data_IF_325075906236
#
_entry.id   IF_325075906236
#
_cell.length_a   1.000
_cell.length_b   1.000
_cell.length_c   1.000
_cell.angle_alpha   90.00
_cell.angle_beta   90.00
_cell.angle_gamma   90.00
#
_symmetry.space_group_name_H-M   'P 1'
#
loop_
_entity.id
_entity.type
_entity.pdbx_description
1 polymer ?
#
# COMPACT_ATOMS: atom_id res chain seq x y z
N UNK A 1 -50.00 31.80 -13.14
CA UNK A 1 -51.33 31.62 -12.72
C UNK A 1 -51.97 31.79 -11.67
N UNK A 2 -52.21 33.15 -11.50
CA UNK A 2 -53.30 33.41 -10.47
C UNK A 2 -54.37 32.72 -10.04
N UNK A 3 -54.46 32.20 -9.19
CA UNK A 3 -55.58 31.56 -7.83
C UNK A 3 -56.49 32.50 -7.15
N UNK A 4 -57.66 32.64 -7.63
CA UNK A 4 -58.16 33.78 -6.85
C UNK A 4 -58.78 33.10 -5.79
N UNK A 5 -58.71 33.30 -4.55
CA UNK A 5 -58.93 32.64 -3.08
C UNK A 5 -60.77 33.55 -3.04
N UNK A 6 -61.97 32.16 -4.01
CA UNK A 6 -63.08 32.86 -3.29
C UNK A 6 -63.12 32.48 -1.95
N UNK A 7 -63.63 33.69 -1.24
CA UNK A 7 -64.36 33.70 0.38
C UNK A 7 -65.32 32.78 0.69
N UNK A 8 -65.45 31.68 1.03
CA UNK A 8 -66.66 30.81 1.30
C UNK A 8 -67.54 31.78 2.09
N UNK A 9 -68.65 32.14 1.37
CA UNK A 9 -70.13 32.20 2.39
C UNK A 9 -70.46 31.27 2.82
N UNK A 10 -70.70 31.60 3.93
CA UNK A 10 -71.26 29.96 5.33
C UNK A 10 -73.06 30.20 4.79
N UNK A 11 -73.30 29.28 4.19
CA UNK A 11 -74.87 29.22 4.10
C UNK A 11 -75.44 28.34 5.31
N UNK A 12 -76.61 29.53 5.74
CA UNK A 12 -77.20 28.38 6.95
C UNK A 12 -78.89 28.64 5.92
N UNK A 13 -79.09 27.32 6.30
CA UNK A 13 -80.35 27.13 5.37
C UNK A 13 -81.97 27.58 5.84
N UNK A 14 -82.31 28.57 4.95
CA UNK A 14 -83.81 28.15 4.76
C UNK A 14 -84.72 28.79 3.71
N UNK A 15 -84.52 27.48 2.66
CA UNK A 15 -85.51 27.40 1.68
C UNK A 15 -86.54 27.88 2.14
N UNK A 16 -87.37 29.10 2.09
CA UNK A 16 -88.86 29.05 1.77
C UNK A 16 -88.84 30.36 0.54
N UNK A 17 -89.73 29.39 -0.83
CA UNK A 17 -89.86 29.77 -2.40
C UNK A 17 -91.14 31.04 -2.18
N UNK A 18 -91.03 32.63 -2.68
CA UNK A 18 -92.28 32.82 -2.90
C UNK A 18 -91.76 34.12 -3.81
N UNK A 19 -92.08 33.97 -5.52
CA UNK A 19 -92.11 34.43 -6.13
C UNK A 19 -93.04 35.97 -6.61
N UNK A 20 -92.36 37.03 -6.05
CA UNK A 20 -93.11 38.36 -5.52
C UNK A 20 -91.76 39.16 -7.06
N UNK A 21 -92.16 39.78 -8.10
CA UNK A 21 -91.09 40.79 -8.65
C UNK A 21 -91.59 41.84 -8.03
N UNK A 22 -90.44 42.41 -7.17
CA UNK A 22 -90.38 43.52 -6.81
C UNK A 22 -88.97 43.84 -7.72
N UNK A 23 -89.17 45.90 -7.25
CA UNK A 23 -88.08 45.88 -7.70
C UNK A 23 -86.66 45.85 -7.30
N UNK A 24 -85.52 45.31 -7.70
CA UNK A 24 -84.58 44.83 -7.21
C UNK A 24 -83.58 45.21 -6.26
N UNK A 25 -84.38 45.78 -4.82
CA UNK A 25 -83.45 46.39 -3.72
C UNK A 25 -82.89 45.89 -2.94
N UNK A 26 -82.07 44.73 -3.40
CA UNK A 26 -80.61 44.43 -3.21
C UNK A 26 -79.36 45.09 -3.70
N UNK A 27 -79.56 46.13 -3.49
CA UNK A 27 -78.34 47.27 -4.12
C UNK A 27 -77.37 46.34 -2.32
N UNK A 28 -75.85 45.64 -2.92
CA UNK A 28 -75.30 45.04 -1.59
C UNK A 28 -74.61 45.95 -1.53
N UNK A 29 -75.25 46.80 0.10
CA UNK A 29 -74.62 47.82 0.51
C UNK A 29 -73.11 47.64 0.69
N UNK A 30 -73.26 46.65 1.18
CA UNK A 30 -71.69 46.38 1.74
C UNK A 30 -70.62 46.62 0.13
N UNK A 31 -70.93 46.40 -0.87
CA UNK A 31 -69.82 46.99 -1.88
C UNK A 31 -70.02 48.47 -2.50
N UNK A 32 -70.99 49.20 -2.04
CA UNK A 32 -71.37 50.22 -1.91
C UNK A 32 -70.30 50.84 -1.25
N UNK A 33 -70.26 50.30 0.40
CA UNK A 33 -69.66 50.87 1.49
C UNK A 33 -68.43 50.80 1.13
N UNK A 34 -67.60 49.37 -0.07
CA UNK A 34 -66.18 49.47 0.31
C UNK A 34 -65.73 50.34 -1.41
N UNK A 35 -66.92 50.45 -2.10
CA UNK A 35 -66.16 51.56 -3.09
C UNK A 35 -66.17 53.13 -2.17
N UNK A 36 -67.38 53.43 -1.50
CA UNK A 36 -67.34 54.39 -0.78
C UNK A 36 -65.82 54.48 0.27
N UNK A 37 -65.19 53.60 1.03
CA UNK A 37 -64.35 53.36 1.28
C UNK A 37 -62.99 53.65 1.02
N UNK A 38 -62.91 53.62 -0.47
CA UNK A 38 -61.79 53.80 -1.31
C UNK A 38 -61.74 55.40 -2.01
N UNK A 39 -62.76 55.61 -2.33
CA UNK A 39 -63.08 57.24 -2.53
C UNK A 39 -62.89 58.24 -1.70
N UNK A 40 -63.30 58.21 -0.65
CA UNK A 40 -63.16 59.19 0.47
C UNK A 40 -62.05 59.12 1.21
N UNK A 41 -61.06 60.17 1.76
CA UNK A 41 -60.05 60.22 2.57
C UNK A 41 -60.39 60.45 4.10
N UNK A 42 -59.46 59.28 4.53
CA UNK A 42 -59.25 59.04 5.50
C UNK A 42 -59.46 60.13 6.81
N UNK A 43 -59.33 61.33 6.17
CA UNK A 43 -58.94 62.13 6.98
C UNK A 43 -60.15 63.53 7.52
N UNK A 44 -60.61 63.20 6.03
CA UNK A 44 -61.81 64.10 6.19
C UNK A 44 -63.48 63.11 6.75
N UNK A 45 -62.82 61.68 7.12
CA UNK A 45 -64.12 60.83 7.58
C UNK A 45 -63.79 61.01 9.33
N UNK A 46 -62.46 61.26 9.39
CA UNK A 46 -61.90 61.45 10.71
C UNK A 46 -62.72 62.61 11.40
N UNK A 47 -62.34 63.84 10.48
CA UNK A 47 -63.10 65.06 11.08
C UNK A 47 -64.46 65.15 10.96
N UNK A 48 -65.45 64.05 9.76
CA UNK A 48 -66.68 64.23 10.42
C UNK A 48 -66.95 63.25 11.20
N UNK A 49 -66.07 62.24 11.96
CA UNK A 49 -66.55 61.56 13.10
C UNK A 49 -66.45 62.12 14.36
N UNK A 50 -65.57 63.01 14.30
CA UNK A 50 -65.35 64.35 15.39
C UNK A 50 -66.49 65.06 15.58
N UNK A 51 -66.87 65.85 14.57
CA UNK A 51 -68.47 66.66 14.28
C UNK A 51 -69.00 66.02 14.86
N UNK A 52 -69.63 64.59 13.86
CA UNK A 52 -70.70 63.73 14.70
C UNK A 52 -70.57 63.45 16.15
N UNK A 53 -69.80 63.19 16.77
CA UNK A 53 -69.42 63.13 18.20
C UNK A 53 -69.71 64.26 19.11
N UNK A 54 -69.15 65.35 18.95
CA UNK A 54 -69.45 66.76 19.36
C UNK A 54 -71.17 66.66 19.54
N UNK A 55 -71.52 66.67 18.00
CA UNK A 55 -73.10 67.25 17.59
C UNK A 55 -73.77 65.78 18.54
N UNK A 56 -73.25 64.87 18.83
CA UNK A 56 -74.17 63.93 19.48
C UNK A 56 -73.98 63.87 21.22
N UNK A 57 -72.23 64.35 21.83
CA UNK A 57 -72.40 65.25 23.26
C UNK A 57 -73.52 66.74 23.43
N UNK A 58 -73.38 67.33 22.61
CA UNK A 58 -73.99 69.03 22.75
C UNK A 58 -75.69 68.55 22.67
N UNK A 59 -75.96 67.29 21.81
CA UNK A 59 -77.81 67.05 21.53
C UNK A 59 -78.11 66.23 23.24
N UNK A 60 -76.90 65.69 23.84
CA UNK A 60 -77.24 64.68 25.16
C UNK A 60 -77.31 65.92 26.49
N UNK A 61 -76.27 66.77 26.36
CA UNK A 61 -76.27 67.73 27.30
C UNK A 61 -77.48 68.75 27.24
N UNK A 62 -78.00 68.56 25.65
CA UNK A 62 -79.47 69.59 25.67
C UNK A 62 -80.71 68.94 25.93
N UNK A 63 -80.63 67.34 25.83
CA UNK A 63 -81.12 66.51 26.54
C UNK A 63 -81.66 66.65 27.83
N UNK A 64 -80.93 66.58 28.52
CA UNK A 64 -80.13 66.38 29.96
C UNK A 64 -80.90 67.89 30.50
N UNK A 65 -80.79 68.99 29.83
CA UNK A 65 -81.18 69.90 30.44
C UNK A 65 -82.80 70.47 30.16
N UNK A 66 -83.31 70.17 29.41
CA UNK A 66 -84.78 70.10 28.83
C UNK A 66 -85.33 68.86 29.82
N UNK A 67 -84.55 68.08 30.28
CA UNK A 67 -85.54 67.04 30.89
C UNK A 67 -85.35 67.54 32.68
N UNK A 68 -84.40 68.22 32.82
CA UNK A 68 -84.26 69.19 33.91
C UNK A 68 -85.25 70.34 34.05
N UNK A 69 -85.99 70.94 33.13
CA UNK A 69 -86.57 72.28 33.15
C UNK A 69 -88.11 71.68 32.45
N UNK A 70 -88.11 70.27 33.00
CA UNK A 70 -89.84 69.54 32.91
C UNK A 70 -90.26 70.18 31.63
N UNK A 71 -89.76 70.11 30.22
CA UNK A 71 -90.02 70.80 29.14
C UNK A 71 -90.72 69.88 28.24
N UNK A 72 -91.88 70.23 27.58
CA UNK A 72 -92.90 69.25 26.81
C UNK A 72 -91.65 68.11 26.41
N UNK A 73 -92.79 66.82 26.14
CA UNK A 73 -92.07 65.05 26.08
C UNK A 73 -91.35 65.31 24.04
N UNK A 74 -92.52 66.14 23.53
CA UNK A 74 -92.21 66.03 21.94
C UNK A 74 -90.80 66.50 21.51
N UNK A 75 -90.43 67.63 21.91
CA UNK A 75 -89.06 68.24 21.93
C UNK A 75 -87.71 67.37 22.12
N UNK A 76 -88.18 66.72 23.69
CA UNK A 76 -87.21 65.63 23.99
C UNK A 76 -86.98 64.21 22.56
N UNK A 77 -87.97 63.74 22.36
CA UNK A 77 -88.17 62.60 20.90
C UNK A 77 -87.89 63.41 19.78
N UNK A 78 -87.65 64.61 19.34
CA UNK A 78 -87.24 65.07 18.41
C UNK A 78 -85.76 65.02 18.14
N UNK A 79 -85.48 65.62 19.53
CA UNK A 79 -83.72 65.58 19.54
C UNK A 79 -82.84 64.21 19.74
N UNK A 80 -84.09 63.34 20.44
CA UNK A 80 -83.66 61.53 20.56
C UNK A 80 -83.40 60.89 18.84
N UNK A 81 -84.36 61.20 18.06
CA UNK A 81 -84.53 60.86 16.86
C UNK A 81 -83.08 61.22 15.69
N UNK A 82 -83.30 62.93 16.16
CA UNK A 82 -81.63 63.40 15.73
C UNK A 82 -80.70 62.66 16.05
N UNK A 83 -80.43 62.53 17.60
CA UNK A 83 -79.44 61.63 18.03
C UNK A 83 -79.08 60.50 17.51
N UNK A 84 -80.43 59.94 16.98
CA UNK A 84 -80.17 57.88 16.76
C UNK A 84 -79.40 57.80 15.33
N UNK A 85 -79.82 59.15 14.64
CA UNK A 85 -79.79 59.36 12.93
C UNK A 85 -78.16 60.02 12.65
N UNK A 86 -77.51 60.82 13.82
CA UNK A 86 -76.12 61.07 14.56
C UNK A 86 -75.55 59.70 14.95
N UNK A 87 -75.57 58.79 15.25
CA UNK A 87 -75.50 57.07 15.71
C UNK A 87 -75.37 56.35 14.61
N UNK A 88 -76.08 56.18 13.75
CA UNK A 88 -75.99 55.62 12.35
C UNK A 88 -75.07 56.11 11.32
N UNK A 89 -74.91 57.62 11.19
CA UNK A 89 -73.72 58.02 10.37
C UNK A 89 -72.62 57.41 11.31
N UNK A 90 -72.55 57.33 12.31
CA UNK A 90 -71.35 56.75 13.54
C UNK A 90 -70.77 55.64 12.94
N UNK A 91 -72.03 54.51 12.43
CA UNK A 91 -71.95 53.15 12.49
C UNK A 91 -71.58 53.30 10.62
N UNK A 92 -71.77 54.26 9.86
CA UNK A 92 -71.37 54.06 8.86
C UNK A 92 -70.06 54.20 8.57
N UNK A 93 -69.53 55.56 9.18
CA UNK A 93 -67.82 55.63 9.23
C UNK A 93 -67.01 54.54 9.83
N UNK A 94 -67.86 53.87 11.00
CA UNK A 94 -67.12 53.09 11.80
C UNK A 94 -66.75 51.31 10.33
N UNK A 95 -68.02 51.29 9.69
CA UNK A 95 -67.87 50.12 8.36
C UNK A 95 -66.90 50.41 7.84
N UNK A 96 -67.00 52.08 7.11
CA UNK A 96 -65.84 52.40 6.36
C UNK A 96 -64.90 51.87 6.63
N UNK A 97 -64.12 52.62 7.77
CA UNK A 97 -63.24 51.85 8.38
C UNK A 97 -62.38 50.90 8.60
N UNK A 98 -63.08 49.46 8.72
CA UNK A 98 -63.31 48.69 8.47
C UNK A 98 -62.90 47.78 7.41
N UNK A 99 -63.43 48.44 6.23
CA UNK A 99 -62.82 48.50 4.80
C UNK A 99 -61.78 48.28 4.51
N UNK A 100 -61.27 49.94 4.50
CA UNK A 100 -60.04 50.29 4.59
C UNK A 100 -59.33 49.10 5.59
N UNK A 101 -59.51 49.34 5.97
CA UNK A 101 -58.30 48.38 7.22
C UNK A 101 -58.12 46.75 6.69
N UNK A 102 -59.44 46.07 6.45
CA UNK A 102 -59.52 44.95 5.91
C UNK A 102 -58.26 45.14 4.30
N UNK A 103 -58.92 46.09 3.52
CA UNK A 103 -57.97 46.26 2.15
C UNK A 103 -56.39 46.39 2.63
N UNK A 104 -56.22 47.28 3.72
CA UNK A 104 -54.64 47.51 3.43
C UNK A 104 -53.70 46.23 4.11
N UNK A 105 -54.58 45.70 5.45
CA UNK A 105 -54.39 44.07 5.44
C UNK A 105 -53.99 42.84 4.43
N UNK A 106 -54.88 42.83 3.80
CA UNK A 106 -54.95 41.68 2.38
C UNK A 106 -53.69 42.79 1.53
N UNK A 107 -53.63 43.58 1.22
CA UNK A 107 -52.26 43.93 0.32
C UNK A 107 -51.37 43.72 0.84
N UNK A 108 -51.20 44.05 2.16
CA UNK A 108 -49.62 44.07 2.93
C UNK A 108 -49.38 42.33 2.92
N UNK A 109 -50.59 41.83 3.35
CA UNK A 109 -50.65 40.05 2.96
C UNK A 109 -50.19 39.26 1.75
N UNK A 110 -50.71 40.11 0.51
CA UNK A 110 -50.69 39.85 -0.93
C UNK A 110 -48.90 39.95 -0.89
N UNK A 111 -48.03 40.37 0.05
CA UNK A 111 -46.67 41.91 -0.77
C UNK A 111 -45.91 40.39 -0.21
N UNK A 112 -46.18 40.36 1.20
CA UNK A 112 -45.80 39.06 2.72
C UNK A 112 -45.37 37.95 1.53
N UNK A 113 -46.92 37.71 0.95
CA UNK A 113 -46.56 36.21 0.61
C UNK A 113 -45.93 35.83 -0.87
N UNK A 114 -45.33 37.38 -1.57
CA UNK A 114 -44.57 37.35 -2.66
C UNK A 114 -43.32 37.11 -1.86
N UNK A 115 -42.91 38.20 -1.55
CA UNK A 115 -41.56 38.02 -0.55
C UNK A 115 -41.21 36.73 -0.01
N UNK A 116 -42.01 36.44 0.95
CA UNK A 116 -42.09 34.69 1.40
C UNK A 116 -41.52 33.73 0.19
N UNK A 117 -42.44 33.77 -1.21
CA UNK A 117 -41.88 33.05 -2.01
C UNK A 117 -40.36 33.51 -3.49
N UNK A 118 -40.04 34.43 -3.00
CA UNK A 118 -38.92 34.91 -3.69
C UNK A 118 -37.76 34.73 -2.11
N UNK A 119 -37.96 34.37 -1.20
CA UNK A 119 -37.17 34.04 -0.04
C UNK A 119 -36.88 32.52 -0.41
N UNK A 120 -38.19 31.83 -0.34
CA UNK A 120 -37.87 30.12 -0.70
C UNK A 120 -37.13 30.34 -2.02
N UNK A 121 -37.19 30.67 -3.10
CA UNK A 121 -36.57 30.81 -4.43
C UNK A 121 -34.84 30.86 -3.97
N UNK A 122 -34.51 31.91 -2.62
CA UNK A 122 -33.23 32.53 -2.55
C UNK A 122 -32.89 31.27 -1.40
N UNK A 123 -33.40 30.72 -0.93
CA UNK A 123 -33.16 29.75 -0.04
C UNK A 123 -32.26 28.36 -1.36
N UNK A 124 -33.57 28.09 -2.10
CA UNK A 124 -33.14 27.09 -2.67
C UNK A 124 -31.80 27.15 -3.68
N UNK A 125 -31.49 28.13 -4.13
CA UNK A 125 -30.32 28.92 -4.86
C UNK A 125 -28.85 29.03 -4.29
N UNK A 126 -29.62 29.60 -2.62
CA UNK A 126 -27.89 29.21 -1.87
C UNK A 126 -27.76 27.59 -1.64
N UNK A 127 -28.51 26.49 -1.31
CA UNK A 127 -28.40 25.66 -1.08
C UNK A 127 -27.85 24.68 -2.67
N UNK A 128 -28.38 25.38 -3.51
CA UNK A 128 -27.16 24.86 -4.76
C UNK A 128 -26.21 25.28 -4.84
N UNK A 129 -26.03 26.58 -5.10
CA UNK A 129 -24.50 27.51 -4.38
C UNK A 129 -23.73 26.61 -3.37
N UNK A 130 -24.26 26.19 -2.31
CA UNK A 130 -23.24 25.45 -1.47
C UNK A 130 -23.17 24.19 -1.60
N UNK A 131 -23.91 23.48 -2.55
CA UNK A 131 -24.11 21.70 -3.13
C UNK A 131 -22.54 22.44 -4.18
N UNK A 132 -22.67 23.12 -4.81
CA UNK A 132 -21.84 23.05 -6.02
C UNK A 132 -20.32 23.32 -5.49
N UNK A 133 -20.61 24.39 -4.66
CA UNK A 133 -19.39 24.64 -3.61
C UNK A 133 -18.55 23.50 -3.48
N UNK A 134 -19.51 22.46 -2.50
CA UNK A 134 -18.71 21.04 -1.99
C UNK A 134 -18.17 20.07 -2.96
N UNK A 135 -19.01 20.50 -4.21
CA UNK A 135 -18.11 19.68 -5.19
C UNK A 135 -17.06 20.10 -5.81
N UNK A 136 -17.11 21.30 -6.37
CA UNK A 136 -16.15 21.80 -6.54
C UNK A 136 -14.43 21.67 -5.28
N UNK A 137 -14.84 21.96 -4.31
CA UNK A 137 -13.82 21.20 -3.11
C UNK A 137 -13.70 20.10 -3.42
N UNK A 138 -14.73 19.05 -3.55
CA UNK A 138 -14.16 17.00 -3.55
C UNK A 138 -13.54 17.18 -4.78
N UNK A 139 -13.77 17.88 -6.16
CA UNK A 139 -12.81 18.09 -7.27
C UNK A 139 -11.66 18.41 -7.00
N UNK A 140 -11.16 19.77 -6.10
CA UNK A 140 -10.11 20.17 -5.73
C UNK A 140 -9.30 19.24 -4.97
N UNK A 141 -9.75 18.45 -3.93
CA UNK A 141 -9.29 17.70 -3.09
C UNK A 141 -9.16 16.09 -3.72
N UNK A 142 -9.46 16.04 -5.47
CA UNK A 142 -9.27 14.82 -6.09
C UNK A 142 -7.80 15.22 -6.08
N UNK A 143 -6.81 14.20 -5.74
CA UNK A 143 -5.44 14.19 -6.07
C UNK A 143 -5.58 12.99 -7.32
N UNK A 144 -4.97 13.06 -8.33
CA UNK A 144 -5.20 12.37 -8.86
C UNK A 144 -3.47 11.68 -9.07
N UNK A 145 -3.63 10.09 -8.84
CA UNK A 145 -2.23 9.25 -8.73
C UNK A 145 -0.99 9.96 -9.90
N UNK A 146 -1.25 10.62 -10.67
CA UNK A 146 0.01 10.71 -11.49
C UNK A 146 0.69 12.09 -10.24
N UNK A 147 -0.07 13.04 -8.95
CA UNK A 147 0.83 13.93 -8.59
C UNK A 147 2.14 13.27 -7.67
N UNK A 148 1.80 11.10 -7.22
CA UNK A 148 2.58 10.89 -6.86
C UNK A 148 3.58 10.57 -7.65
N UNK A 149 3.63 10.66 -8.71
CA UNK A 149 4.64 9.64 -9.26
C UNK A 149 5.94 10.82 -9.67
N UNK A 150 7.07 10.58 -8.83
CA UNK A 150 8.35 10.95 -9.10
C UNK A 150 8.50 11.16 -10.55
N UNK A 151 8.49 12.63 -11.02
CA UNK A 151 9.26 12.94 -12.12
C UNK A 151 10.51 13.09 -12.55
N UNK A 152 10.99 12.70 -13.67
CA UNK A 152 11.93 12.50 -14.03
C UNK A 152 12.50 13.94 -14.43
N UNK A 153 13.75 14.49 -13.99
CA UNK A 153 14.02 15.96 -14.39
C UNK A 153 14.29 15.44 -16.13
N UNK A 154 13.79 17.13 -16.54
CA UNK A 154 13.16 17.35 -17.94
C UNK A 154 14.73 17.18 -18.77
N UNK A 155 16.08 17.48 -18.15
CA UNK A 155 17.31 17.38 -18.47
C UNK A 155 17.59 15.87 -18.93
N UNK A 156 16.88 15.24 -18.02
CA UNK A 156 17.51 13.15 -18.59
C UNK A 156 16.55 13.26 -19.07
N UNK A 157 15.59 13.43 -19.26
CA UNK A 157 14.59 13.03 -20.15
C UNK A 157 15.01 13.45 -21.68
N UNK A 158 16.04 14.86 -21.91
CA UNK A 158 16.07 14.79 -22.96
C UNK A 158 17.77 14.21 -23.75
N UNK A 159 17.98 13.78 -22.91
CA UNK A 159 19.67 12.83 -23.41
C UNK A 159 18.64 12.12 -23.57
N UNK A 160 18.11 10.90 -22.76
CA UNK A 160 17.99 9.57 -23.08
C UNK A 160 16.54 9.30 -24.14
N UNK A 161 15.96 10.71 -24.53
CA UNK A 161 14.33 10.26 -25.20
C UNK A 161 14.86 10.08 -26.43
N UNK A 162 14.05 8.98 -27.52
CA UNK A 162 14.65 9.42 -29.18
C UNK A 162 13.69 10.05 -29.48
N UNK A 163 14.63 10.52 -30.53
CA UNK A 163 14.55 11.48 -31.74
C UNK A 163 13.30 11.90 -32.14
N UNK A 164 12.38 10.53 -32.35
CA UNK A 164 11.04 10.32 -32.61
C UNK A 164 9.98 10.90 -31.55
N UNK A 165 9.88 11.42 -30.37
CA UNK A 165 9.11 11.94 -29.29
C UNK A 165 9.58 13.34 -29.40
N UNK A 166 11.11 13.64 -28.61
CA UNK A 166 11.43 15.22 -29.20
C UNK A 166 10.76 15.59 -30.19
N UNK A 167 10.74 15.46 -31.05
CA UNK A 167 10.50 15.81 -32.55
C UNK A 167 8.42 16.50 -32.24
N UNK A 168 8.20 15.44 -31.61
CA UNK A 168 6.58 15.92 -31.46
C UNK A 168 6.45 16.56 -30.13
N UNK A 169 7.01 17.04 -29.28
CA UNK A 169 7.17 17.69 -28.05
C UNK A 169 7.48 19.01 -29.25
N UNK A 170 8.29 19.37 -29.53
CA UNK A 170 8.54 20.79 -30.17
C UNK A 170 7.28 21.49 -30.80
N UNK A 171 6.41 20.39 -31.77
CA UNK A 171 5.13 20.99 -32.29
C UNK A 171 3.96 21.49 -32.08
N UNK A 172 3.86 21.07 -30.20
CA UNK A 172 2.98 21.37 -29.64
C UNK A 172 2.78 21.88 -28.09
N UNK A 173 1.35 22.87 -28.06
CA UNK A 173 1.85 23.61 -27.03
C UNK A 173 1.46 22.83 -25.75
N UNK A 174 2.83 23.40 -24.71
CA UNK A 174 2.33 22.93 -23.10
C UNK A 174 1.63 21.74 -22.91
N UNK A 175 0.26 21.51 -23.07
CA UNK A 175 -0.80 20.31 -22.24
C UNK A 175 -0.54 19.11 -22.66
N UNK A 176 -0.43 19.07 -24.21
CA UNK A 176 0.41 17.96 -25.13
C UNK A 176 1.66 17.32 -24.71
N UNK A 177 2.62 18.71 -24.41
CA UNK A 177 4.21 18.05 -23.99
C UNK A 177 3.52 17.21 -22.79
N UNK A 178 3.32 17.81 -21.52
CA UNK A 178 3.02 16.98 -20.23
C UNK A 178 2.09 15.68 -20.65
N UNK A 179 1.43 15.62 -21.79
CA UNK A 179 0.32 14.11 -22.03
C UNK A 179 1.13 12.98 -22.84
N UNK A 180 2.53 13.92 -23.93
CA UNK A 180 3.53 13.28 -24.38
C UNK A 180 4.50 12.62 -23.84
N UNK A 181 5.00 13.56 -22.51
CA UNK A 181 5.92 12.91 -21.63
C UNK A 181 5.60 12.29 -20.51
N UNK A 182 4.03 11.90 -20.49
CA UNK A 182 3.47 10.90 -19.94
C UNK A 182 2.96 9.72 -20.16
N UNK A 183 2.70 10.00 -21.67
CA UNK A 183 2.45 8.58 -22.57
C UNK A 183 3.74 7.64 -22.84
N UNK A 184 4.49 8.92 -23.03
CA UNK A 184 6.69 7.96 -23.44
C UNK A 184 6.74 7.74 -22.11
N UNK A 185 6.86 8.07 -21.04
CA UNK A 185 7.12 7.62 -20.15
C UNK A 185 6.35 6.34 -19.33
N UNK A 186 5.17 6.58 -19.63
CA UNK A 186 4.25 5.35 -19.27
C UNK A 186 4.63 3.76 -19.79
N UNK A 187 4.95 3.90 -21.04
CA UNK A 187 5.36 2.66 -21.78
C UNK A 187 6.96 2.07 -21.23
N UNK A 188 7.39 3.25 -21.04
CA UNK A 188 9.02 2.36 -20.47
C UNK A 188 9.00 2.70 -18.79
N UNK A 189 8.33 3.56 -18.32
CA UNK A 189 7.32 2.95 -16.82
C UNK A 189 6.97 1.55 -16.56
N UNK A 190 6.21 1.96 -17.05
CA UNK A 190 5.73 -0.08 -16.99
C UNK A 190 6.34 -0.86 -17.29
N UNK A 191 7.50 -0.88 -18.53
CA UNK A 191 8.51 -1.78 -18.93
C UNK A 191 9.31 -1.92 -17.35
N UNK A 192 10.01 -1.00 -16.91
CA UNK A 192 10.93 -0.94 -15.68
C UNK A 192 9.96 -1.06 -13.81
N UNK A 193 9.09 -1.16 -14.23
CA UNK A 193 7.84 -1.33 -13.48
C UNK A 193 7.82 -2.90 -13.47
N UNK A 194 7.35 -3.39 -14.48
CA UNK A 194 7.07 -5.04 -14.86
C UNK A 194 8.56 -5.72 -14.37
N UNK A 195 9.43 -4.70 -15.13
CA UNK A 195 11.28 -5.28 -14.94
C UNK A 195 11.65 -5.68 -13.64
N UNK A 196 11.23 -4.45 -12.34
CA UNK A 196 12.01 -4.40 -11.38
C UNK A 196 10.90 -5.37 -10.14
N UNK A 197 9.34 -5.42 -10.78
CA UNK A 197 7.99 -6.58 -9.69
C UNK A 197 9.21 -7.73 -10.49
N UNK A 198 8.77 -8.00 -11.58
CA UNK A 198 9.60 -9.51 -12.00
C UNK A 198 11.01 -10.12 -11.00
N UNK A 199 11.93 -9.14 -10.94
CA UNK A 199 13.60 -8.87 -10.07
C UNK A 199 12.27 -9.25 -8.73
N UNK A 200 11.94 -8.44 -8.69
CA UNK A 200 11.40 -8.26 -6.74
C UNK A 200 10.94 -9.57 -6.45
N UNK A 201 9.54 -10.31 -7.00
CA UNK A 201 9.37 -11.65 -7.44
C UNK A 201 10.04 -12.76 -7.27
N UNK A 202 11.31 -12.57 -8.03
CA UNK A 202 12.17 -13.63 -8.32
C UNK A 202 13.27 -13.66 -7.07
N UNK A 203 13.59 -12.46 -6.47
CA UNK A 203 14.41 -12.37 -4.77
C UNK A 203 13.24 -12.59 -3.95
N UNK A 204 12.07 -12.87 -3.60
CA UNK A 204 11.13 -13.04 -2.80
C UNK A 204 11.39 -14.43 -2.88
N UNK A 205 11.00 -15.25 -3.91
CA UNK A 205 11.02 -16.82 -4.41
C UNK A 205 12.38 -17.32 -3.85
N UNK A 206 13.74 -16.67 -3.88
CA UNK A 206 14.71 -16.92 -3.69
C UNK A 206 14.60 -17.53 -2.20
N UNK A 207 14.56 -16.10 -1.76
CA UNK A 207 14.59 -15.62 -0.15
C UNK A 207 13.60 -16.85 0.47
N UNK A 208 12.58 -17.53 -0.12
CA UNK A 208 11.58 -18.25 0.41
C UNK A 208 12.16 -19.75 0.35
N UNK A 209 13.05 -19.90 -0.56
CA UNK A 209 13.73 -20.95 -1.04
C UNK A 209 14.81 -21.31 -0.01
N UNK A 210 15.40 -20.33 0.08
CA UNK A 210 17.11 -20.43 1.20
C UNK A 210 16.36 -20.68 2.40
N UNK A 211 15.11 -19.85 3.18
CA UNK A 211 14.33 -19.98 4.47
C UNK A 211 13.94 -21.43 4.56
N UNK A 212 13.83 -21.79 3.46
CA UNK A 212 13.20 -23.46 3.38
C UNK A 212 14.35 -24.52 3.81
N UNK A 213 15.17 -24.20 3.06
CA UNK A 213 16.40 -24.64 2.66
C UNK A 213 17.06 -24.52 4.22
N UNK A 214 16.87 -23.78 5.00
CA UNK A 214 17.52 -23.22 6.47
C UNK A 214 16.90 -23.78 7.18
N UNK A 215 15.06 -23.77 7.33
CA UNK A 215 15.01 -24.61 8.30
C UNK A 215 14.57 -26.29 7.76
N UNK A 216 14.79 -26.75 7.09
CA UNK A 216 15.21 -28.36 6.56
C UNK A 216 16.42 -28.25 7.55
N UNK A 217 17.89 -27.55 7.30
CA UNK A 217 18.81 -27.51 7.94
C UNK A 217 19.01 -27.80 9.26
N UNK A 218 18.25 -26.74 10.15
CA UNK A 218 17.96 -26.52 11.29
C UNK A 218 17.32 -27.61 11.97
N UNK A 219 16.04 -28.00 11.54
CA UNK A 219 15.37 -29.41 11.57
C UNK A 219 16.52 -30.52 11.70
N UNK A 220 17.42 -30.93 10.56
CA UNK A 220 17.89 -32.02 10.56
C UNK A 220 19.49 -31.98 11.50
N UNK A 221 19.70 -30.68 11.77
CA UNK A 221 20.87 -30.79 13.16
C UNK A 221 19.83 -30.97 14.34
N UNK A 222 18.72 -30.39 14.55
CA UNK A 222 17.96 -30.61 15.97
C UNK A 222 17.48 -31.98 16.10
N UNK A 223 18.04 -32.55 15.03
CA UNK A 223 17.33 -34.36 15.01
C UNK A 223 18.43 -35.15 15.58
N UNK A 224 19.69 -34.52 14.28
CA UNK A 224 21.20 -34.97 15.40
C UNK A 224 21.42 -35.15 16.55
N UNK A 225 21.51 -33.96 17.39
CA UNK A 225 22.09 -33.33 18.66
C UNK A 225 21.54 -34.47 19.53
N UNK A 226 20.45 -35.06 19.71
CA UNK A 226 19.61 -35.88 20.73
C UNK A 226 20.00 -36.97 20.45
N UNK A 227 20.46 -37.68 19.09
CA UNK A 227 21.03 -38.96 18.67
C UNK A 227 22.50 -39.21 19.00
N UNK A 228 23.12 -38.39 18.84
CA UNK A 228 24.20 -37.64 19.16
C UNK A 228 24.76 -38.33 20.66
N UNK A 229 23.49 -37.31 21.13
CA UNK A 229 23.75 -37.22 22.80
C UNK A 229 23.35 -38.87 23.37
N UNK A 230 22.22 -39.40 23.32
CA UNK A 230 22.26 -40.65 23.69
C UNK A 230 23.01 -41.84 23.41
N UNK A 231 23.89 -42.00 21.89
CA UNK A 231 24.62 -42.66 21.34
C UNK A 231 26.12 -42.40 22.82
N UNK A 232 26.55 -40.99 23.18
CA UNK A 232 26.76 -40.94 23.90
C UNK A 232 26.92 -40.94 25.12
N UNK A 233 26.01 -40.80 25.94
CA UNK A 233 25.26 -41.58 27.09
C UNK A 233 25.33 -42.93 27.02
N UNK A 234 24.92 -43.72 26.17
CA UNK A 234 25.50 -44.84 25.85
C UNK A 234 26.43 -45.77 25.91
N UNK A 235 27.31 -45.07 25.19
CA UNK A 235 28.65 -45.38 25.11
C UNK A 235 29.90 -44.83 26.67
N UNK A 236 29.00 -44.44 27.29
CA UNK A 236 29.80 -43.80 28.60
C UNK A 236 30.18 -44.75 29.74
N UNK A 237 29.59 -45.62 29.82
CA UNK A 237 29.85 -46.83 30.40
C UNK A 237 30.93 -47.84 30.08
N UNK A 238 30.67 -48.03 28.98
CA UNK A 238 31.36 -48.84 28.21
C UNK A 238 32.97 -48.33 27.79
N UNK A 239 32.95 -47.20 28.01
CA UNK A 239 34.28 -46.12 27.64
C UNK A 239 35.20 -46.15 29.34
N UNK A 240 34.51 -46.07 30.38
CA UNK A 240 35.19 -46.40 31.67
C UNK A 240 35.15 -47.42 31.62
N UNK A 241 34.91 -48.68 31.42
CA UNK A 241 35.48 -49.88 31.70
C UNK A 241 36.53 -50.19 30.47
N UNK A 242 36.50 -50.03 29.66
CA UNK A 242 37.65 -49.88 28.45
C UNK A 242 38.95 -48.87 28.86
N UNK A 243 38.45 -48.07 29.93
CA UNK A 243 39.59 -46.87 30.06
C UNK A 243 40.12 -46.58 28.92
N UNK A 244 39.37 -45.90 27.78
CA UNK A 244 39.63 -45.38 26.53
C UNK A 244 39.36 -43.68 26.22
N UNK A 245 40.76 -42.62 26.28
CA UNK A 245 40.53 -41.47 26.07
C UNK A 245 40.31 -40.92 25.24
N UNK A 246 38.80 -41.46 24.72
CA UNK A 246 38.94 -40.80 23.19
C UNK A 246 38.68 -39.04 23.16
N UNK A 247 38.71 -38.76 24.23
CA UNK A 247 38.98 -37.19 23.91
C UNK A 247 40.20 -36.31 24.02
N UNK A 248 41.23 -37.38 24.29
CA UNK A 248 42.46 -36.70 24.34
C UNK A 248 42.96 -36.57 23.00
N UNK A 249 42.52 -37.51 21.62
CA UNK A 249 42.70 -36.87 20.15
C UNK A 249 42.23 -36.09 19.91
N UNK A 250 41.14 -35.52 20.36
CA UNK A 250 40.05 -34.36 19.61
C UNK A 250 41.15 -32.89 18.70
N UNK A 251 42.06 -32.48 19.30
CA UNK A 251 42.86 -31.86 18.98
C UNK A 251 43.56 -32.26 17.39
N UNK A 252 43.79 -33.48 17.64
CA UNK A 252 44.58 -34.05 16.23
C UNK A 252 43.53 -34.42 15.14
N UNK A 253 42.86 -34.57 15.62
CA UNK A 253 41.49 -35.08 14.96
C UNK A 253 40.64 -33.62 14.08
N UNK A 254 40.74 -32.67 15.24
CA UNK A 254 40.44 -31.47 14.70
C UNK A 254 41.22 -30.92 13.10
N UNK A 255 42.35 -31.18 13.14
CA UNK A 255 43.16 -30.81 11.58
C UNK A 255 42.65 -32.25 10.45
N UNK A 256 42.34 -33.11 11.35
CA UNK A 256 41.92 -34.43 10.19
C UNK A 256 40.60 -33.96 9.87
N UNK A 257 39.56 -33.25 10.02
CA UNK A 257 38.34 -33.05 9.55
C UNK A 257 38.31 -32.11 7.69
N UNK A 258 39.37 -32.02 7.52
CA UNK A 258 40.34 -31.50 6.41
C UNK A 258 40.53 -32.21 5.30
N UNK A 259 41.01 -33.48 5.65
CA UNK A 259 41.08 -34.69 5.12
C UNK A 259 40.14 -35.01 4.37
N UNK A 260 40.17 -35.43 2.98
CA UNK A 260 39.50 -36.10 1.87
C UNK A 260 38.34 -37.06 2.75
N UNK A 261 37.35 -37.33 2.56
CA UNK A 261 36.66 -38.57 3.03
C UNK A 261 37.23 -40.51 2.79
N UNK A 262 37.82 -40.67 2.06
CA UNK A 262 38.69 -41.93 2.11
C UNK A 262 40.18 -41.65 2.85
N UNK A 263 40.59 -40.65 2.63
CA UNK A 263 42.21 -40.50 3.59
C UNK A 263 41.59 -40.36 5.55
N UNK A 264 40.40 -39.38 5.76
CA UNK A 264 40.19 -39.60 6.45
C UNK A 264 39.89 -40.93 7.34
N UNK A 265 39.01 -42.16 6.97
CA UNK A 265 38.71 -43.00 7.15
C UNK A 265 40.37 -43.94 7.47
N UNK A 266 41.41 -43.89 6.63
CA UNK A 266 42.55 -44.40 6.12
C UNK A 266 43.37 -43.95 7.70
N UNK A 267 43.26 -42.78 7.53
CA UNK A 267 44.34 -41.81 9.11
C UNK A 267 43.30 -42.44 10.42
N UNK A 268 42.04 -42.56 10.61
CA UNK A 268 41.70 -43.40 12.01
C UNK A 268 41.80 -44.62 12.03
N UNK A 269 42.36 -45.38 11.40
CA UNK A 269 42.38 -46.60 11.40
C UNK A 269 43.79 -47.13 11.98
N UNK A 270 44.61 -45.96 10.79
CA UNK A 270 46.25 -46.03 10.59
C UNK A 270 46.44 -45.78 12.64
N UNK A 271 45.80 -44.50 12.71
CA UNK A 271 45.75 -44.24 14.20
C UNK A 271 45.57 -45.12 15.25
N UNK A 272 44.09 -46.15 15.22
CA UNK A 272 43.96 -47.10 15.89
C UNK A 272 44.90 -48.15 16.19
N UNK A 273 46.01 -48.62 14.81
CA UNK A 273 47.11 -49.32 14.97
C UNK A 273 47.86 -48.95 15.74
N UNK A 274 48.56 -47.99 15.17
CA UNK A 274 49.50 -46.73 16.23
C UNK A 274 49.33 -47.13 18.05
N UNK A 275 48.33 -47.07 18.39
CA UNK A 275 47.68 -47.03 19.78
C UNK A 275 47.94 -48.41 20.29
N UNK A 276 47.23 -49.59 18.97
CA UNK A 276 47.55 -51.01 19.98
C UNK A 276 48.61 -51.46 19.37
N UNK A 277 50.06 -50.85 18.75
CA UNK A 277 51.57 -51.43 18.29
C UNK A 277 52.38 -50.99 18.51
N UNK A 278 52.26 -49.57 19.61
CA UNK A 278 52.92 -47.97 19.85
C UNK A 278 54.62 -48.05 20.00
N UNK A 279 55.02 -49.18 19.66
CA UNK A 279 56.88 -49.34 19.22
C UNK A 279 57.24 -49.15 17.97
N UNK A 280 56.44 -49.43 17.29
CA UNK A 280 57.06 -49.46 15.61
C UNK A 280 56.01 -48.83 14.47
N UNK A 281 55.26 -48.16 14.89
CA UNK A 281 54.29 -47.43 14.16
C UNK A 281 53.71 -45.73 14.19
N UNK A 282 54.12 -44.67 13.46
CA UNK A 282 53.79 -43.41 13.99
C UNK A 282 52.94 -43.01 12.40
N UNK A 283 51.96 -42.27 12.96
CA UNK A 283 50.82 -41.45 11.87
C UNK A 283 51.22 -40.62 11.72
N UNK A 284 51.70 -39.61 10.69
CA UNK A 284 51.33 -37.87 10.74
C UNK A 284 50.86 -37.51 9.33
N UNK A 285 50.11 -36.30 10.15
CA UNK A 285 49.51 -35.64 8.80
C UNK A 285 50.64 -34.59 8.04
N UNK A 286 50.95 -34.29 6.79
CA UNK A 286 51.84 -33.13 6.03
C UNK A 286 51.03 -32.72 5.22
N UNK A 287 51.37 -31.56 5.09
CA UNK A 287 50.67 -30.61 4.36
C UNK A 287 50.14 -28.95 4.69
N UNK A 288 49.37 -28.03 3.96
CA UNK A 288 48.81 -27.15 4.23
C UNK A 288 47.65 -27.41 4.86
N UNK A 289 47.10 -27.19 5.68
CA UNK A 289 45.78 -26.94 6.81
C UNK A 289 45.07 -25.71 5.74
N UNK A 290 45.66 -24.80 5.76
CA UNK A 290 45.42 -23.44 5.07
C UNK A 290 44.68 -23.88 3.53
N UNK A 291 45.61 -24.37 2.91
CA UNK A 291 45.27 -24.76 1.20
C UNK A 291 44.03 -25.55 1.73
N UNK A 292 43.57 -26.29 2.88
CA UNK A 292 42.89 -27.32 2.13
C UNK A 292 41.62 -26.69 2.75
N UNK A 293 41.66 -25.95 3.61
CA UNK A 293 40.49 -24.91 4.12
C UNK A 293 39.69 -24.52 2.88
N UNK A 294 40.31 -23.96 2.38
CA UNK A 294 40.00 -22.91 1.09
C UNK A 294 39.74 -23.89 0.05
N UNK A 295 40.06 -25.33 0.18
CA UNK A 295 39.32 -25.90 -0.92
C UNK A 295 38.28 -26.92 -0.89
N UNK A 296 37.97 -26.98 0.19
CA UNK A 296 36.20 -27.30 0.94
C UNK A 296 35.93 -26.22 0.72
N UNK A 297 36.03 -24.83 0.97
CA UNK A 297 35.24 -23.76 0.92
C UNK A 297 35.00 -23.47 -0.76
N UNK A 298 36.21 -23.50 -1.55
CA UNK A 298 35.39 -23.10 -2.75
C UNK A 298 34.73 -24.70 -3.59
N UNK A 299 34.60 -25.89 -3.00
CA UNK A 299 34.04 -26.91 -3.45
C UNK A 299 32.99 -26.78 -3.01
N UNK A 300 32.78 -26.09 -2.26
CA UNK A 300 31.40 -25.44 -1.63
C UNK A 300 30.66 -24.67 -2.41
N UNK A 301 31.37 -23.47 -2.51
CA UNK A 301 30.57 -22.47 -3.31
C UNK A 301 30.22 -22.69 -5.19
N UNK A 302 30.90 -23.46 -5.25
CA UNK A 302 30.78 -24.07 -6.64
C UNK A 302 29.87 -25.19 -6.92
N UNK A 303 29.03 -25.75 -5.51
CA UNK A 303 27.87 -26.49 -5.99
C UNK A 303 26.63 -25.74 -5.10
N UNK A 304 26.76 -24.56 -4.82
CA UNK A 304 25.76 -23.48 -4.50
C UNK A 304 25.81 -23.26 -5.89
N UNK A 305 26.85 -22.36 -7.13
CA UNK A 305 26.66 -21.82 -8.18
C UNK A 305 25.79 -22.76 -8.83
N UNK A 306 25.88 -24.18 -9.39
CA UNK A 306 25.87 -25.15 -10.35
C UNK A 306 24.23 -25.49 -9.75
N UNK A 307 24.04 -24.67 -8.82
CA UNK A 307 22.03 -25.47 -8.69
C UNK A 307 20.99 -23.95 -9.44
N UNK A 308 21.98 -22.85 -10.16
CA UNK A 308 21.54 -21.89 -10.53
C UNK A 308 21.63 -22.30 -12.29
N UNK A 309 20.55 -22.99 -13.17
CA UNK A 309 20.37 -22.81 -14.36
C UNK A 309 19.35 -22.28 -14.93
N UNK A 310 18.58 -21.48 -14.99
CA UNK A 310 19.35 -20.72 -16.59
C UNK A 310 18.11 -19.26 -16.83
N UNK A 311 18.90 -18.39 -17.32
CA UNK A 311 17.75 -17.99 -18.19
C UNK A 311 19.05 -16.80 -19.03
N UNK A 312 19.57 -16.98 -19.97
CA UNK A 312 20.57 -15.95 -20.82
C UNK A 312 19.63 -15.33 -21.87
N UNK A 313 19.23 -14.13 -22.05
CA UNK A 313 19.01 -13.77 -23.88
C UNK A 313 20.43 -12.34 -23.51
N UNK A 314 20.62 -12.12 -25.04
CA UNK A 314 22.02 -11.21 -24.93
C UNK A 314 21.82 -9.89 -25.12
N UNK A 315 22.04 -9.32 -24.94
CA UNK A 315 22.79 -7.83 -25.68
C UNK A 315 24.15 -6.80 -25.68
N UNK A 316 24.85 -7.17 -26.34
CA UNK A 316 25.99 -6.11 -25.89
C UNK A 316 25.80 -5.13 -25.75
N UNK A 317 26.77 -4.38 -24.71
CA UNK A 317 27.72 -3.03 -24.79
C UNK A 317 28.30 -2.74 -23.34
N UNK A 318 29.67 -3.26 -23.16
CA UNK A 318 30.59 -2.58 -23.09
C UNK A 318 31.16 -1.65 -21.64
N UNK A 319 31.38 -2.38 -20.87
CA UNK A 319 32.79 -1.65 -19.66
C UNK A 319 33.83 -2.38 -19.38
N UNK A 320 34.76 -1.66 -19.87
CA UNK A 320 36.00 -2.08 -19.80
C UNK A 320 36.51 -2.65 -18.42
N UNK A 321 36.93 -4.18 -18.47
CA UNK A 321 37.75 -4.56 -17.41
C UNK A 321 39.61 -4.45 -18.07
N UNK A 322 40.23 -3.88 -17.15
CA UNK A 322 41.45 -3.49 -16.72
C UNK A 322 41.78 -4.95 -16.92
N UNK A 323 42.41 -5.55 -18.00
CA UNK A 323 43.02 -6.75 -18.04
C UNK A 323 44.32 -6.73 -17.26
N UNK A 324 44.63 -7.10 -16.31
CA UNK A 324 45.91 -7.17 -15.61
C UNK A 324 46.04 -8.42 -16.41
N UNK A 325 47.20 -8.66 -16.97
CA UNK A 325 48.05 -9.49 -17.98
C UNK A 325 48.96 -10.46 -16.67
N UNK A 326 48.23 -11.40 -16.27
CA UNK A 326 48.80 -12.60 -15.96
C UNK A 326 49.67 -13.21 -17.02
N UNK A 327 50.66 -13.58 -17.53
CA UNK A 327 51.63 -14.06 -18.15
C UNK A 327 51.82 -15.71 -17.27
N UNK A 328 51.39 -16.57 -18.40
CA UNK A 328 51.44 -17.80 -17.55
C UNK A 328 51.00 -18.59 -18.43
N UNK A 329 51.71 -19.50 -18.99
CA UNK A 329 52.03 -20.49 -19.65
C UNK A 329 50.77 -21.53 -19.28
N UNK A 330 49.98 -21.87 -20.84
CA UNK A 330 49.04 -22.93 -20.21
C UNK A 330 49.50 -24.47 -20.04
N UNK A 331 49.76 -25.11 -18.69
CA UNK A 331 49.59 -26.29 -18.28
C UNK A 331 48.33 -27.00 -19.45
N UNK A 332 48.11 -27.93 -19.80
CA UNK A 332 46.88 -28.92 -20.36
C UNK A 332 45.78 -28.82 -19.19
N UNK A 333 44.99 -29.18 -19.73
CA UNK A 333 43.84 -29.42 -19.12
C UNK A 333 44.02 -30.62 -18.34
N UNK A 334 44.87 -31.83 -18.49
CA UNK A 334 45.40 -33.35 -17.86
C UNK A 334 45.89 -32.71 -16.64
N UNK A 335 46.66 -31.35 -16.07
CA UNK A 335 47.22 -31.27 -14.41
C UNK A 335 46.01 -30.55 -13.92
N UNK A 336 45.33 -29.72 -14.80
CA UNK A 336 43.78 -29.82 -13.82
C UNK A 336 42.76 -30.99 -13.20
N UNK A 337 43.32 -31.76 -13.94
CA UNK A 337 42.78 -33.03 -13.74
C UNK A 337 43.56 -33.99 -12.63
N UNK A 338 44.99 -33.88 -12.74
CA UNK A 338 45.81 -34.32 -11.61
C UNK A 338 46.19 -33.51 -10.47
N UNK A 339 45.31 -32.67 -9.46
CA UNK A 339 45.16 -31.92 -8.75
C UNK A 339 45.23 -32.56 -7.28
N UNK A 340 45.93 -32.44 -7.10
CA UNK A 340 46.81 -33.33 -5.63
C UNK A 340 45.92 -32.55 -4.42
N UNK A 341 45.58 -33.34 -3.43
CA UNK A 341 44.66 -32.64 -2.05
C UNK A 341 46.22 -32.40 -1.19
N UNK A 342 46.12 -31.10 -1.22
CA UNK A 342 47.24 -30.43 -0.49
C UNK A 342 47.53 -30.91 1.14
N UNK A 343 46.61 -31.29 1.66
CA UNK A 343 46.74 -32.89 3.08
C UNK A 343 47.47 -34.07 2.58
N UNK A 344 48.42 -34.87 2.87
CA UNK A 344 48.83 -36.11 2.59
C UNK A 344 49.08 -36.69 4.49
N UNK A 345 48.38 -37.95 4.01
CA UNK A 345 48.72 -38.91 5.49
C UNK A 345 50.02 -40.06 5.59
N UNK A 346 51.23 -39.82 6.12
CA UNK A 346 52.54 -40.46 6.16
C UNK A 346 52.06 -41.42 7.42
N UNK A 347 52.60 -42.70 6.97
CA UNK A 347 52.49 -43.72 8.07
C UNK A 347 53.49 -44.05 7.86
N UNK A 348 54.86 -43.83 8.77
CA UNK A 348 56.30 -44.40 9.45
C UNK A 348 56.39 -45.50 10.27
N UNK A 349 56.78 -46.82 9.66
CA UNK A 349 56.85 -47.99 9.97
C UNK A 349 58.47 -48.08 10.70
N UNK A 350 58.95 -48.24 11.75
CA UNK A 350 60.07 -48.71 12.26
C UNK A 350 60.48 -50.51 12.86
N UNK A 351 61.37 -50.99 11.53
CA UNK A 351 61.38 -52.52 11.78
C UNK A 351 63.14 -52.57 12.04
N UNK A 352 63.41 -52.87 12.72
CA UNK A 352 65.26 -53.62 13.16
C UNK A 352 65.73 -52.64 12.53
N UNK A 353 65.98 -51.23 12.16
CA UNK A 353 66.35 -49.84 11.86
C UNK A 353 66.35 -49.47 10.19
N UNK A 354 65.20 -50.09 9.58
CA UNK A 354 64.77 -49.90 8.63
C UNK A 354 63.31 -48.65 8.94
N UNK A 355 63.65 -47.65 8.28
CA UNK A 355 62.39 -47.11 7.92
C UNK A 355 61.73 -46.33 7.05
N UNK A 356 60.27 -47.43 6.95
CA UNK A 356 59.62 -47.47 5.04
C UNK A 356 58.47 -46.02 6.18
N UNK A 357 58.48 -45.20 5.37
CA UNK A 357 57.93 -44.21 4.86
C UNK A 357 56.95 -44.33 3.82
N UNK A 358 55.30 -44.37 4.44
CA UNK A 358 54.40 -44.62 3.17
C UNK A 358 53.61 -43.02 3.01
N UNK A 359 53.31 -42.52 2.18
CA UNK A 359 52.89 -41.37 2.09
C UNK A 359 51.24 -41.37 0.95
N UNK A 360 50.29 -41.34 1.41
CA UNK A 360 48.86 -41.23 0.73
C UNK A 360 48.89 -39.90 0.32
N UNK A 361 48.09 -39.92 -0.78
CA UNK A 361 48.13 -38.68 -1.36
C UNK A 361 46.64 -38.81 -2.19
N UNK A 362 45.35 -38.28 -2.20
CA UNK A 362 44.46 -38.28 -3.32
C UNK A 362 44.24 -37.01 -4.31
N UNK A 363 43.68 -37.77 -5.17
CA UNK A 363 43.52 -36.89 -6.35
C UNK A 363 42.33 -36.19 -6.51
N UNK A 364 42.23 -35.25 -6.20
CA UNK A 364 40.28 -34.48 -5.90
C UNK A 364 39.29 -34.88 -7.25
N UNK A 365 39.94 -34.94 -8.78
CA UNK A 365 39.62 -34.86 -9.60
C UNK A 365 39.29 -35.93 -10.07
N UNK A 366 40.04 -37.34 -9.64
CA UNK A 366 39.66 -38.42 -10.05
C UNK A 366 39.45 -39.61 -8.99
N UNK A 367 39.18 -39.16 -7.67
CA UNK A 367 38.90 -39.61 -6.46
C UNK A 367 39.29 -41.03 -6.02
N UNK A 368 41.00 -41.13 -6.31
CA UNK A 368 42.20 -41.97 -6.19
C UNK A 368 42.72 -41.53 -5.47
N UNK A 369 43.13 -43.01 -4.57
CA UNK A 369 44.39 -42.38 -3.69
C UNK A 369 45.49 -43.11 -3.96
N UNK A 370 46.44 -42.68 -4.32
CA UNK A 370 47.82 -43.16 -4.93
C UNK A 370 48.76 -43.29 -3.27
N UNK A 371 49.52 -44.21 -3.49
CA UNK A 371 50.37 -44.25 -2.57
C UNK A 371 52.07 -44.33 -3.51
N UNK A 372 53.09 -43.68 -2.22
CA UNK A 372 54.10 -43.14 -2.14
C UNK A 372 54.64 -44.02 -1.25
N UNK A 373 55.86 -45.13 -1.50
CA UNK A 373 56.90 -45.67 -0.54
C UNK A 373 57.99 -44.78 -0.33
N UNK A 374 58.77 -45.10 0.50
CA UNK A 374 60.15 -44.23 0.63
C UNK A 374 60.92 -45.37 1.82
N UNK A 375 61.69 -45.93 1.63
CA UNK A 375 62.72 -47.17 2.08
C UNK A 375 64.00 -46.43 3.17
N UNK A 376 64.38 -46.48 3.83
CA UNK A 376 65.39 -45.86 4.42
C UNK A 376 66.09 -47.03 4.95
N UNK A 377 66.99 -47.36 4.95
CA UNK A 377 68.28 -48.09 5.35
C UNK A 377 69.38 -47.61 6.43
N UNK A 378 69.45 -48.38 7.46
CA UNK A 378 70.29 -47.23 8.79
C UNK A 378 71.76 -46.97 8.09
N UNK A 379 72.31 -47.63 6.75
CA UNK A 379 73.82 -47.17 6.62
C UNK A 379 73.65 -46.09 4.95
N UNK A 380 73.81 -45.01 5.01
CA UNK A 380 73.77 -44.23 3.99
C UNK A 380 74.83 -44.45 2.87
N UNK A 381 74.00 -45.34 1.49
CA UNK A 381 74.10 -45.56 0.37
C UNK A 381 73.05 -45.73 -0.24
N UNK A 382 72.52 -44.79 -0.96
CA UNK A 382 71.28 -45.00 -2.25
C UNK A 382 71.55 -46.16 -3.44
N UNK A 383 70.80 -47.51 -3.01
CA UNK A 383 70.62 -48.58 -4.03
C UNK A 383 69.31 -48.43 -4.54
N UNK A 384 69.30 -47.74 -5.92
CA UNK A 384 68.32 -47.66 -7.22
C UNK A 384 68.81 -48.96 -7.51
N UNK A 385 68.00 -49.61 -7.79
CA UNK A 385 67.86 -50.91 -8.03
C UNK A 385 66.96 -50.89 -9.63
N UNK A 386 68.28 -49.89 -10.21
CA UNK A 386 68.10 -49.88 -12.08
C UNK A 386 68.92 -51.73 -12.01
N UNK A 387 67.58 -51.98 -12.63
CA UNK A 387 67.49 -53.37 -13.92
C UNK A 387 68.38 -53.01 -15.24
N UNK A 388 69.68 -52.42 -15.00
CA UNK A 388 70.45 -52.70 -16.01
C UNK A 388 69.88 -52.40 -17.83
N UNK A 389 70.09 -51.76 -18.32
CA UNK A 389 69.63 -50.98 -19.56
C UNK A 389 70.69 -51.88 -20.55
N UNK A 390 70.28 -52.47 -21.66
CA UNK A 390 71.30 -52.38 -23.05
C UNK A 390 70.35 -53.12 -24.16
N UNK A 391 70.31 -53.03 -25.54
CA UNK A 391 69.91 -51.80 -26.07
C UNK A 391 68.42 -52.19 -26.99
N UNK A 392 67.81 -51.50 -27.37
CA UNK A 392 66.44 -51.66 -27.97
C UNK A 392 66.95 -52.13 -29.72
N UNK A 393 65.75 -51.82 -30.03
CA UNK A 393 64.29 -51.43 -30.24
C UNK A 393 63.26 -52.69 -30.36
N UNK A 394 62.11 -52.79 -29.77
CA UNK A 394 60.74 -53.60 -30.37
C UNK A 394 59.56 -52.95 -29.36
N UNK A 395 58.87 -52.39 -29.88
CA UNK A 395 57.17 -52.30 -29.58
C UNK A 395 57.08 -53.36 -29.06
N UNK A 396 56.43 -53.70 -27.60
CA UNK A 396 55.33 -53.78 -27.30
C UNK A 396 54.37 -53.30 -26.50
N UNK A 397 53.23 -52.88 -26.47
CA UNK A 397 52.08 -52.85 -25.36
C UNK A 397 51.73 -53.90 -24.56
N UNK A 398 51.89 -54.05 -23.01
CA UNK A 398 51.21 -54.39 -21.93
C UNK A 398 50.19 -53.79 -21.21
N UNK A 399 49.44 -54.35 -21.42
CA UNK A 399 47.86 -53.80 -20.77
C UNK A 399 47.84 -55.03 -19.45
N UNK A 400 47.78 -53.90 -18.26
CA UNK A 400 47.43 -55.12 -17.10
C UNK A 400 45.80 -54.23 -16.47
N UNK A 401 44.78 -54.39 -16.64
CA UNK A 401 43.41 -54.20 -16.05
C UNK A 401 44.02 -53.70 -14.98
N UNK A 402 43.03 -52.45 -14.49
CA UNK A 402 42.64 -52.51 -12.88
C UNK A 402 40.96 -52.65 -13.31
N UNK A 403 40.48 -53.82 -12.02
CA UNK A 403 39.50 -53.55 -11.36
C UNK A 403 38.84 -52.38 -10.84
N UNK A 404 37.45 -52.46 -11.30
CA UNK A 404 36.67 -51.50 -10.42
C UNK A 404 36.22 -52.16 -9.24
N UNK A 405 36.28 -51.49 -8.13
CA UNK A 405 35.73 -51.75 -7.14
C UNK A 405 34.68 -50.22 -6.71
#
# INVERSE_FOLDING_TARGET
>A
MSRDKKVKRSKTGNDVSNSGSGPNLHMDYFLIEEEDSKTRDPQDDEAVFRRICGEIQANMKKILEMKLQRRPVADVEKLRVETSLLFLGLKKINRLDKHRLKAAKDAVNEKKQKVDNFHLQLQNLTYEVMHLQKEVTKCMEFRSRDEEIDLVPVEEFRREAPAEVLKKVRECAGILISLSSLSSPSGQRNQIVMQLSQKLRGLESLREQYDREIERKRECLSGIQPTLQAVLEAAQPLQADLGLPLQAHQGEHANAQYLSRPLYVLYVQAAAYQHAYGDCFEVGMEGSVEESKALLETTQEKQEEDSGESDQEESNKGKRHRRLTRSGTGLSSVAKCLQKHPLTVVITLQHKGYHLQITFTYIIALHIVTVTAKVTEPHGVSSGVSARSAPGPGVKHANVKLEKC
#
